data_IF_494865654683
#
_entry.id   IF_494865654683
#
_cell.length_a   1.000
_cell.length_b   1.000
_cell.length_c   1.000
_cell.angle_alpha   90.00
_cell.angle_beta   90.00
_cell.angle_gamma   90.00
#
_symmetry.space_group_name_H-M   'P 1'
#
loop_
_entity.id
_entity.type
_entity.pdbx_description
1 polymer ?
#
# COMPACT_ATOMS: atom_id res chain seq x y z
N UNK A 1 37.13 -7.74 -40.47
CA UNK A 1 37.90 -6.95 -39.29
C UNK A 1 37.31 -7.68 -37.89
N UNK A 2 37.78 -8.19 -37.26
CA UNK A 2 37.77 -8.71 -35.74
C UNK A 2 37.99 -7.76 -34.77
N UNK A 3 37.95 -8.11 -33.54
CA UNK A 3 38.99 -8.02 -32.49
C UNK A 3 37.87 -6.75 -31.60
N UNK A 4 37.48 -6.95 -30.32
CA UNK A 4 37.98 -5.90 -28.92
C UNK A 4 37.78 -7.08 -27.60
N UNK A 5 39.08 -7.48 -27.40
CA UNK A 5 39.60 -8.30 -25.95
C UNK A 5 39.09 -7.61 -24.85
N UNK A 6 38.83 -7.92 -23.94
CA UNK A 6 39.22 -8.14 -22.58
C UNK A 6 37.94 -9.22 -22.35
N UNK A 7 38.85 -10.25 -21.26
CA UNK A 7 39.93 -9.88 -20.21
C UNK A 7 39.54 -11.01 -18.71
N UNK A 8 39.84 -12.11 -19.04
CA UNK A 8 39.50 -13.32 -18.09
C UNK A 8 40.13 -13.01 -17.03
N UNK A 9 39.70 -12.84 -15.70
CA UNK A 9 40.32 -12.71 -14.26
C UNK A 9 39.63 -13.79 -13.38
N UNK A 10 40.51 -14.89 -13.48
CA UNK A 10 40.49 -15.95 -12.57
C UNK A 10 40.06 -15.19 -11.44
N UNK A 11 39.13 -15.95 -10.63
CA UNK A 11 38.28 -15.55 -9.27
C UNK A 11 38.80 -17.21 -8.22
N UNK A 12 39.78 -17.59 -8.55
CA UNK A 12 40.07 -19.24 -7.83
C UNK A 12 41.30 -19.00 -7.45
N UNK A 13 41.07 -18.45 -6.05
CA UNK A 13 42.88 -18.24 -5.29
C UNK A 13 42.16 -17.48 -3.65
N UNK A 14 42.09 -18.28 -2.76
CA UNK A 14 42.54 -18.67 -1.67
C UNK A 14 41.55 -19.27 -0.69
N UNK A 15 41.91 -20.37 0.22
CA UNK A 15 40.70 -20.81 1.22
C UNK A 15 41.12 -21.02 2.41
N UNK A 16 40.28 -20.36 2.96
CA UNK A 16 40.19 -20.62 4.82
C UNK A 16 40.62 -19.42 5.78
N UNK A 17 39.30 -18.99 6.07
CA UNK A 17 39.48 -18.32 7.43
C UNK A 17 37.95 -19.00 8.06
N UNK A 18 37.75 -19.76 9.45
CA UNK A 18 36.06 -20.24 9.93
C UNK A 18 35.64 -18.92 10.52
N UNK A 19 34.72 -18.96 10.07
CA UNK A 19 33.72 -17.43 10.88
C UNK A 19 33.13 -18.65 12.29
N UNK A 20 33.71 -18.05 12.94
CA UNK A 20 33.45 -19.42 14.32
C UNK A 20 31.81 -18.75 14.54
N UNK A 21 31.01 -20.13 14.28
CA UNK A 21 29.48 -20.20 14.74
C UNK A 21 29.04 -19.50 16.13
N UNK A 22 28.59 -18.21 16.16
CA UNK A 22 28.23 -17.49 17.31
C UNK A 22 26.82 -17.76 17.42
N UNK A 23 26.55 -18.29 18.23
CA UNK A 23 24.76 -18.65 17.88
C UNK A 23 24.25 -17.59 18.41
N UNK A 24 23.45 -17.05 17.13
CA UNK A 24 22.08 -16.24 16.82
C UNK A 24 21.74 -15.70 18.09
N UNK A 25 21.58 -15.37 18.97
CA UNK A 25 20.43 -15.10 20.16
C UNK A 25 19.32 -15.02 18.91
N UNK A 26 18.50 -15.75 19.34
CA UNK A 26 16.99 -15.47 18.74
C UNK A 26 16.21 -14.00 18.95
N UNK A 27 16.54 -12.90 18.51
CA UNK A 27 15.76 -11.53 18.60
C UNK A 27 14.32 -12.27 18.71
N UNK A 28 13.72 -12.04 19.54
CA UNK A 28 12.16 -11.93 19.86
C UNK A 28 12.30 -10.82 19.24
N UNK A 29 11.09 -11.20 18.27
CA UNK A 29 10.68 -9.66 17.29
C UNK A 29 9.36 -9.53 17.94
N UNK A 30 10.16 -8.48 19.12
CA UNK A 30 8.59 -7.38 19.69
C UNK A 30 8.17 -6.86 18.33
N UNK A 31 6.75 -6.91 17.99
CA UNK A 31 6.49 -5.72 16.65
C UNK A 31 6.67 -4.39 17.31
N UNK A 32 8.16 -3.96 17.21
CA UNK A 32 8.59 -2.65 16.96
C UNK A 32 7.85 -1.90 15.60
N UNK A 33 7.37 -1.05 16.20
CA UNK A 33 6.34 -0.38 14.62
C UNK A 33 7.81 0.83 14.77
N UNK A 34 8.54 1.03 13.56
CA UNK A 34 8.93 2.15 13.19
C UNK A 34 8.83 3.31 12.95
N UNK A 35 8.47 4.16 13.72
CA UNK A 35 7.66 5.44 13.10
C UNK A 35 8.28 6.19 11.58
N UNK A 36 7.20 7.00 11.01
CA UNK A 36 7.89 7.69 9.91
C UNK A 36 8.62 9.04 10.99
N UNK A 37 9.91 9.12 10.71
CA UNK A 37 10.38 9.96 11.37
C UNK A 37 10.08 11.79 10.77
N UNK A 38 9.48 11.74 9.24
CA UNK A 38 9.41 12.76 8.90
C UNK A 38 7.39 13.33 9.10
N UNK A 39 6.70 12.40 9.13
CA UNK A 39 5.93 12.54 9.58
C UNK A 39 5.71 12.73 11.00
N UNK A 40 6.65 12.76 12.10
CA UNK A 40 6.76 12.22 13.43
C UNK A 40 7.72 13.81 14.41
N UNK A 41 8.06 14.03 13.38
CA UNK A 41 8.73 15.56 14.18
C UNK A 41 8.81 16.66 13.06
N UNK A 42 8.73 16.71 11.60
CA UNK A 42 8.77 17.69 10.57
C UNK A 42 8.12 18.39 10.08
N UNK A 43 6.95 17.32 9.70
CA UNK A 43 5.67 17.34 9.07
C UNK A 43 4.74 18.13 10.04
N UNK A 44 3.70 19.28 9.26
CA UNK A 44 2.42 19.91 10.02
C UNK A 44 1.37 18.61 10.10
N UNK A 45 0.51 19.13 11.39
CA UNK A 45 -0.63 17.82 11.84
C UNK A 45 -1.80 17.75 10.06
N UNK A 46 -2.03 19.04 9.64
CA UNK A 46 -2.49 18.75 8.23
C UNK A 46 -2.19 17.85 7.51
N UNK A 47 -0.64 17.80 7.04
CA UNK A 47 0.20 17.26 6.53
C UNK A 47 -0.11 15.66 6.18
N UNK A 48 0.55 15.35 7.95
CA UNK A 48 0.08 13.74 8.16
C UNK A 48 -1.23 13.69 8.20
N UNK A 49 -2.21 14.22 8.20
CA UNK A 49 -3.87 14.20 8.14
C UNK A 49 -3.91 13.46 6.69
N UNK A 50 -3.57 14.36 6.04
CA UNK A 50 -3.61 13.98 4.22
C UNK A 50 -2.90 12.90 3.68
N UNK A 51 -2.32 11.99 4.89
CA UNK A 51 -1.33 10.87 4.03
C UNK A 51 -1.24 10.13 4.74
N UNK A 52 -2.23 9.94 5.82
CA UNK A 52 -2.54 9.22 6.86
C UNK A 52 -3.40 7.74 5.79
N UNK A 53 -3.13 6.52 6.78
CA UNK A 53 -3.23 5.41 5.78
C UNK A 53 -5.03 5.79 5.55
N UNK A 54 -5.83 5.85 6.77
CA UNK A 54 -7.12 6.27 6.66
C UNK A 54 -7.45 7.04 5.26
N UNK A 55 -6.83 8.21 5.64
CA UNK A 55 -6.91 9.40 4.43
C UNK A 55 -6.50 9.04 2.80
N UNK A 56 -5.63 8.24 2.74
CA UNK A 56 -5.42 7.35 1.46
C UNK A 56 -6.73 6.56 1.00
N UNK A 57 -7.32 5.96 1.82
CA UNK A 57 -8.26 4.51 1.50
C UNK A 57 -9.38 5.45 1.41
N UNK A 58 -9.52 6.97 1.69
CA UNK A 58 -10.57 7.59 1.50
C UNK A 58 -10.24 8.45 0.37
N UNK A 59 -8.78 8.94 0.02
CA UNK A 59 -9.20 9.44 -1.40
C UNK A 59 -9.08 8.56 -2.28
N UNK A 60 -8.57 7.53 -2.57
CA UNK A 60 -8.78 6.19 -3.57
C UNK A 60 -10.48 6.29 -3.69
N UNK A 61 -11.58 6.15 -2.83
CA UNK A 61 -12.70 6.19 -2.55
C UNK A 61 -13.41 7.65 -3.53
N UNK A 62 -12.45 8.55 -3.38
CA UNK A 62 -13.01 10.16 -4.01
C UNK A 62 -11.84 10.81 -4.90
N UNK A 63 -11.61 10.68 -5.71
CA UNK A 63 -10.51 10.59 -6.87
C UNK A 63 -10.67 12.44 -7.43
N UNK A 64 -11.97 12.77 -6.79
CA UNK A 64 -12.24 14.29 -8.00
C UNK A 64 -12.50 15.01 -6.86
N UNK A 65 -12.05 15.72 -5.87
CA UNK A 65 -12.86 16.68 -5.39
C UNK A 65 -14.39 16.71 -5.02
N UNK A 66 -15.03 16.58 -4.06
CA UNK A 66 -15.38 17.23 -3.15
C UNK A 66 -17.08 16.75 -3.52
N UNK A 67 -17.18 16.50 -4.38
CA UNK A 67 -19.03 16.44 -4.47
C UNK A 67 -19.81 14.99 -4.66
N UNK A 68 -19.07 14.23 -5.38
CA UNK A 68 -19.60 12.44 -5.97
C UNK A 68 -18.19 12.09 -6.19
N UNK A 69 -18.74 10.10 -6.06
CA UNK A 69 -17.71 9.56 -6.34
C UNK A 69 -17.38 9.56 -7.74
N UNK A 70 -16.68 9.49 -8.50
CA UNK A 70 -16.06 9.33 -9.87
C UNK A 70 -16.71 8.37 -10.73
N UNK A 71 -16.96 7.38 -10.12
CA UNK A 71 -17.71 6.49 -10.88
C UNK A 71 -19.36 6.50 -11.10
N UNK A 72 -19.82 7.42 -10.13
CA UNK A 72 -21.41 7.91 -10.49
C UNK A 72 -21.04 8.95 -11.07
N UNK A 73 -20.11 9.64 -11.69
CA UNK A 73 -20.01 11.18 -12.89
C UNK A 73 -20.25 10.55 -14.30
N UNK A 74 -20.13 9.23 -14.92
CA UNK A 74 -20.24 8.51 -16.16
C UNK A 74 -20.99 9.28 -16.44
N UNK A 75 -20.57 9.89 -18.08
CA UNK A 75 -21.24 10.89 -18.53
C UNK A 75 -22.80 10.13 -19.18
N UNK A 76 -23.59 10.52 -20.11
CA UNK A 76 -24.57 9.89 -20.80
C UNK A 76 -24.46 8.87 -22.06
N UNK A 77 -23.00 8.99 -22.43
CA UNK A 77 -22.50 8.25 -23.44
C UNK A 77 -22.38 6.67 -23.18
N UNK A 78 -22.19 6.35 -21.65
CA UNK A 78 -22.00 5.20 -21.04
C UNK A 78 -23.54 4.72 -20.26
N UNK A 79 -24.25 3.65 -21.30
CA UNK A 79 -26.03 3.94 -20.74
C UNK A 79 -25.91 2.72 -19.56
N UNK A 80 -25.06 3.13 -18.54
CA UNK A 80 -25.18 2.18 -17.34
C UNK A 80 -26.12 3.33 -15.98
N UNK A 81 -27.34 2.76 -15.78
CA UNK A 81 -28.30 2.96 -14.95
C UNK A 81 -27.05 2.34 -13.23
N UNK A 82 -27.05 3.58 -12.46
CA UNK A 82 -26.63 3.28 -11.06
C UNK A 82 -27.98 3.61 -10.66
N UNK A 83 -28.80 2.61 -9.68
CA UNK A 83 -29.55 2.74 -8.75
C UNK A 83 -29.09 4.07 -7.64
N UNK A 84 -30.00 5.33 -7.45
CA UNK A 84 -29.59 6.32 -6.51
C UNK A 84 -29.42 5.29 -5.20
N UNK A 85 -30.15 4.63 -5.06
CA UNK A 85 -29.98 4.09 -3.76
C UNK A 85 -28.25 3.35 -3.27
N UNK A 86 -28.06 2.56 -4.39
CA UNK A 86 -26.63 2.35 -3.76
C UNK A 86 -25.45 3.02 -3.66
N UNK A 87 -25.93 4.67 -4.68
CA UNK A 87 -25.02 5.78 -4.70
C UNK A 87 -25.07 6.49 -2.96
N UNK A 88 -26.60 6.49 -2.72
CA UNK A 88 -26.96 6.95 -1.26
C UNK A 88 -25.99 5.65 -0.26
N UNK A 89 -26.00 4.60 -0.17
CA UNK A 89 -25.64 3.88 0.51
C UNK A 89 -24.47 3.83 0.63
N UNK A 90 -23.34 3.81 -0.55
CA UNK A 90 -21.67 4.29 -1.13
C UNK A 90 -21.56 5.15 -0.59
N UNK A 91 -21.84 6.36 -0.36
CA UNK A 91 -21.70 7.42 0.25
C UNK A 91 -21.83 7.69 1.89
N UNK A 92 -22.71 6.93 2.40
CA UNK A 92 -23.02 6.74 3.90
C UNK A 92 -21.31 5.83 4.24
N UNK A 93 -20.86 4.78 3.39
CA UNK A 93 -19.79 3.83 3.81
C UNK A 93 -18.71 4.25 3.85
N UNK A 94 -18.59 5.47 3.16
CA UNK A 94 -17.09 6.20 2.14
C UNK A 94 -15.97 6.54 3.40
N UNK A 95 -16.85 7.01 4.40
CA UNK A 95 -15.59 7.79 5.72
C UNK A 95 -15.65 6.40 6.89
N UNK A 96 -15.95 5.06 6.90
CA UNK A 96 -15.93 4.14 7.54
C UNK A 96 -14.63 3.51 7.42
N UNK A 97 -13.64 3.24 7.63
CA UNK A 97 -12.33 2.36 7.02
C UNK A 97 -12.19 1.51 7.96
N UNK A 98 -11.82 0.70 8.01
CA UNK A 98 -11.17 -0.89 9.03
C UNK A 98 -9.94 -1.09 7.95
N UNK A 99 -9.09 -0.57 8.79
CA UNK A 99 -7.70 -1.19 8.64
C UNK A 99 -6.97 -2.69 8.58
N UNK A 100 -7.99 -2.93 9.97
CA UNK A 100 -7.19 -4.02 10.05
C UNK A 100 -8.21 -5.15 9.40
N UNK A 101 -9.60 -5.14 8.85
CA UNK A 101 -10.47 -5.81 8.19
C UNK A 101 -9.56 -5.81 6.87
N UNK A 102 -9.06 -4.56 6.36
CA UNK A 102 -8.01 -4.43 5.23
C UNK A 102 -7.32 -5.49 5.15
N UNK A 103 -6.28 -4.89 6.09
CA UNK A 103 -5.36 -5.65 6.06
C UNK A 103 -5.70 -7.37 6.09
N UNK A 104 -6.17 -7.93 6.91
CA UNK A 104 -6.86 -9.38 6.84
C UNK A 104 -7.35 -9.52 6.09
N UNK A 105 -7.98 -9.42 4.64
CA UNK A 105 -8.15 -9.13 3.19
C UNK A 105 -7.25 -9.34 2.29
N UNK A 106 -6.25 -8.27 2.48
CA UNK A 106 -5.46 -8.07 1.68
C UNK A 106 -4.12 -9.22 1.63
N UNK A 107 -4.06 -9.82 2.72
CA UNK A 107 -3.00 -10.94 2.63
C UNK A 107 -3.05 -12.15 1.65
N UNK A 108 -4.53 -12.55 2.04
CA UNK A 108 -4.99 -13.93 0.62
C UNK A 108 -5.24 -13.52 -0.56
N UNK A 109 -6.08 -12.10 -0.36
CA UNK A 109 -6.20 -11.23 -1.92
C UNK A 109 -4.47 -10.87 -2.96
N UNK A 110 -3.72 -11.09 -1.77
CA UNK A 110 -2.52 -10.07 -2.61
C UNK A 110 -3.01 -8.66 -3.26
N UNK A 111 -3.77 -8.34 -3.24
CA UNK A 111 -4.78 -6.65 -3.40
C UNK A 111 -5.21 -5.69 -2.91
N UNK A 112 -4.38 -5.06 -2.45
CA UNK A 112 -5.14 -3.98 -1.19
C UNK A 112 -5.84 -2.83 -2.40
N UNK A 113 -6.01 -2.74 -4.00
CA UNK A 113 -7.32 -2.09 -4.15
C UNK A 113 -8.78 -2.77 -3.92
N UNK A 114 -8.96 -4.55 -4.22
CA UNK A 114 -9.81 -5.42 -3.94
C UNK A 114 -10.11 -5.31 -2.31
N UNK A 115 -9.33 -5.34 -1.84
CA UNK A 115 -9.44 -5.67 -0.49
C UNK A 115 -10.37 -4.20 0.02
N UNK A 116 -10.09 -3.03 -0.16
CA UNK A 116 -10.58 -2.28 0.05
C UNK A 116 -11.97 -1.57 -0.32
N UNK A 117 -12.48 -2.89 -1.66
CA UNK A 117 -13.57 -2.30 -2.44
C UNK A 117 -14.58 -3.25 -1.61
N UNK A 118 -13.89 -4.78 -1.50
CA UNK A 118 -14.56 -5.83 -0.61
C UNK A 118 -14.80 -5.36 0.76
N UNK A 119 -14.21 -4.94 1.57
CA UNK A 119 -14.61 -4.14 2.88
C UNK A 119 -15.89 -3.35 2.73
N UNK A 120 -16.04 -1.87 2.15
CA UNK A 120 -17.34 -1.49 1.37
C UNK A 120 -18.66 -2.18 1.48
N UNK A 121 -18.71 -3.65 1.03
CA UNK A 121 -19.53 -4.64 0.91
C UNK A 121 -19.87 -5.08 1.82
N UNK A 122 -18.92 -5.39 3.32
CA UNK A 122 -19.10 -6.43 3.89
C UNK A 122 -20.04 -5.89 5.28
#
# INVERSE_FOLDING_TARGET
MPLWRAGELDIDGERGQGIKSGRHATVSCVLVSIPNVLASRYASAEMVAIWSPEASVVGERWPCGGHRPNCTRIGPELDVAIPQAAIADYERALEDVDLESIAARARPLRHDVKASIEELYA
#
